data_IF_133002640201
#
_entry.id   IF_133002640201
#
_cell.length_a   1.000
_cell.length_b   1.000
_cell.length_c   1.000
_cell.angle_alpha   90.00
_cell.angle_beta   90.00
_cell.angle_gamma   90.00
#
_symmetry.space_group_name_H-M   'P 1'
#
loop_
_entity.id
_entity.type
_entity.pdbx_description
1 polymer ?
#
# COMPACT_ATOMS: atom_id res chain seq x y z
N UNK A 1 -7.02 -17.34 0.09
CA UNK A 1 -6.05 -17.04 1.20
C UNK A 1 -5.54 -15.58 1.88
N UNK A 2 -5.01 -14.95 1.20
CA UNK A 2 -4.83 -13.47 1.55
C UNK A 2 -6.05 -12.58 1.49
N UNK A 3 -7.13 -12.49 1.17
CA UNK A 3 -8.34 -11.98 0.95
C UNK A 3 -9.18 -12.45 2.67
N UNK A 4 -8.94 -13.95 2.96
CA UNK A 4 -9.83 -14.52 3.76
C UNK A 4 -8.86 -13.83 5.40
N UNK A 5 -7.41 -13.58 5.24
CA UNK A 5 -6.59 -13.52 5.75
C UNK A 5 -6.89 -12.26 6.69
N UNK A 6 -6.79 -11.27 5.09
CA UNK A 6 -7.29 -9.22 5.41
C UNK A 6 -8.37 -9.22 6.29
N UNK A 7 -9.93 -10.02 5.73
CA UNK A 7 -10.94 -9.85 6.51
C UNK A 7 -10.78 -10.17 7.82
N UNK A 8 -10.36 -11.43 8.15
CA UNK A 8 -10.20 -11.94 9.58
C UNK A 8 -9.34 -10.77 10.65
N UNK A 9 -8.04 -10.42 9.69
CA UNK A 9 -6.64 -9.24 10.64
C UNK A 9 -7.90 -8.01 10.93
N UNK A 10 -8.68 -7.80 9.91
CA UNK A 10 -9.32 -6.29 10.32
C UNK A 10 -11.01 -6.84 10.94
N UNK A 11 -11.53 -7.71 11.77
CA UNK A 11 -12.80 -8.08 11.90
C UNK A 11 -13.17 -7.94 13.54
N UNK A 12 -12.60 -7.71 14.44
CA UNK A 12 -12.66 -6.48 15.49
C UNK A 12 -12.04 -4.77 14.90
N UNK A 13 -11.99 -4.71 13.75
CA UNK A 13 -11.84 -3.03 13.88
C UNK A 13 -12.78 -2.54 12.57
N UNK A 14 -13.62 -3.45 13.09
CA UNK A 14 -15.15 -3.16 11.33
C UNK A 14 -15.77 -2.46 12.29
N UNK A 15 -16.32 -1.32 12.07
CA UNK A 15 -17.41 -0.73 12.62
C UNK A 15 -18.82 -0.10 11.44
N UNK A 16 -19.19 0.05 12.07
CA UNK A 16 -20.55 0.88 11.30
C UNK A 16 -20.02 2.28 10.86
N UNK A 17 -19.14 2.28 10.32
CA UNK A 17 -18.66 3.52 9.62
C UNK A 17 -19.96 4.13 8.23
N UNK A 18 -19.25 5.70 7.63
CA UNK A 18 -20.77 6.27 6.64
C UNK A 18 -20.55 4.95 5.64
N UNK A 19 -21.96 4.95 5.04
CA UNK A 19 -22.07 3.97 3.61
C UNK A 19 -21.48 4.53 2.64
N UNK A 20 -20.97 6.03 2.76
CA UNK A 20 -20.51 6.80 1.68
C UNK A 20 -18.65 6.58 1.38
N UNK A 21 -18.27 6.93 2.56
CA UNK A 21 -17.48 6.10 3.55
C UNK A 21 -16.58 4.97 2.91
N UNK A 22 -18.18 3.90 2.74
CA UNK A 22 -17.58 2.49 2.48
C UNK A 22 -17.08 1.85 1.12
N UNK A 23 -18.26 3.23 0.83
CA UNK A 23 -18.45 3.03 -1.40
C UNK A 23 -16.94 3.86 -1.88
N UNK A 24 -16.46 5.20 -0.75
CA UNK A 24 -15.32 5.65 -1.98
C UNK A 24 -14.34 5.06 -1.04
N UNK A 25 -14.47 4.16 0.24
CA UNK A 25 -13.14 2.94 0.02
C UNK A 25 -13.00 1.99 -1.03
N UNK A 26 -14.06 1.00 -1.29
CA UNK A 26 -14.40 0.70 -2.49
C UNK A 26 -13.79 0.62 -3.53
N UNK A 27 -14.22 1.85 -4.05
CA UNK A 27 -13.64 2.36 -5.16
C UNK A 27 -12.35 2.79 -5.01
N UNK A 28 -11.51 3.40 -3.98
CA UNK A 28 -10.81 3.84 -3.89
C UNK A 28 -9.66 1.96 -3.86
N UNK A 29 -9.95 0.84 -3.79
CA UNK A 29 -9.37 -0.17 -3.70
C UNK A 29 -9.31 -0.66 -5.22
N UNK A 30 -10.47 -0.94 -6.17
CA UNK A 30 -11.07 -0.80 -7.21
C UNK A 30 -9.48 -0.36 -7.83
N UNK A 31 -9.48 1.50 -8.01
CA UNK A 31 -8.75 1.99 -8.71
C UNK A 31 -7.10 1.49 -7.80
N UNK A 32 -7.13 2.06 -7.16
CA UNK A 32 -5.86 1.04 -6.82
C UNK A 32 -4.89 -0.36 -7.71
N UNK A 33 -6.17 -1.26 -7.69
CA UNK A 33 -5.70 -2.36 -8.09
C UNK A 33 -5.53 -2.05 -9.74
N UNK A 34 -6.64 -1.13 -10.28
CA UNK A 34 -6.27 -0.86 -11.83
C UNK A 34 -4.56 -0.41 -12.12
N UNK A 35 -4.26 0.57 -10.86
CA UNK A 35 -3.02 1.68 -11.22
C UNK A 35 -1.98 0.41 -11.37
N UNK A 36 -1.93 -0.82 -10.71
CA UNK A 36 -0.86 -1.56 -10.27
C UNK A 36 -0.82 -2.43 -12.07
N UNK A 37 -2.19 -2.89 -12.39
CA UNK A 37 -2.38 -3.71 -13.93
C UNK A 37 -2.09 -2.54 -15.09
N UNK A 38 -1.80 -1.15 -14.74
CA UNK A 38 -1.66 -0.62 -16.04
C UNK A 38 -0.25 -0.25 -15.84
N UNK A 39 0.26 -0.07 -14.69
CA UNK A 39 1.70 -0.17 -14.66
C UNK A 39 2.07 -1.37 -14.98
N UNK A 40 2.04 -1.99 -14.86
CA UNK A 40 2.51 -3.40 -15.71
C UNK A 40 2.54 -3.58 -17.05
N UNK A 41 1.12 -3.08 -17.25
CA UNK A 41 1.04 -2.80 -18.83
C UNK A 41 1.89 -1.77 -19.35
N UNK A 42 2.79 -0.79 -18.58
CA UNK A 42 4.22 -0.35 -19.04
C UNK A 42 5.15 -0.68 -18.62
N UNK A 43 5.09 -2.35 -18.56
CA UNK A 43 6.65 -2.92 -18.37
C UNK A 43 7.64 -2.70 -19.20
N UNK A 44 7.29 -2.43 -20.69
CA UNK A 44 8.33 -2.17 -22.07
C UNK A 44 8.17 -0.88 -22.18
N UNK A 45 7.71 0.30 -21.60
CA UNK A 45 7.90 1.54 -21.16
C UNK A 45 8.62 2.00 -19.88
N UNK A 46 8.01 3.12 -19.36
CA UNK A 46 8.31 3.84 -18.25
C UNK A 46 7.38 3.92 -17.44
N UNK A 47 7.40 3.13 -16.02
CA UNK A 47 6.51 2.69 -14.94
C UNK A 47 6.81 4.16 -14.15
N UNK A 48 7.90 4.50 -13.68
CA UNK A 48 8.45 5.68 -12.68
C UNK A 48 8.10 7.19 -13.79
N UNK A 49 8.51 7.34 -15.12
CA UNK A 49 7.70 8.07 -15.26
C UNK A 49 6.13 8.62 -15.29
N UNK A 50 5.50 7.73 -15.57
CA UNK A 50 3.99 7.60 -15.41
C UNK A 50 3.69 7.60 -14.06
N UNK A 51 4.41 7.01 -13.16
CA UNK A 51 4.35 7.32 -11.54
C UNK A 51 5.11 8.67 -11.16
N UNK A 52 5.37 9.27 -11.69
CA UNK A 52 5.93 10.60 -11.67
C UNK A 52 5.05 11.81 -11.53
N UNK A 53 4.53 11.57 -12.84
CA UNK A 53 3.47 12.38 -13.39
C UNK A 53 2.06 12.38 -12.60
N UNK A 54 1.39 11.03 -12.15
CA UNK A 54 0.79 10.79 -11.16
C UNK A 54 0.91 11.38 -9.86
N UNK A 55 1.94 11.43 -9.37
CA UNK A 55 2.52 12.47 -8.03
C UNK A 55 2.25 14.09 -8.53
N UNK A 56 2.79 14.53 -9.89
CA UNK A 56 2.42 15.74 -10.21
C UNK A 56 1.29 16.09 -10.00
N UNK A 57 0.40 15.34 -10.89
CA UNK A 57 -1.20 15.51 -10.96
C UNK A 57 -2.19 15.65 -9.56
N UNK A 58 -1.28 14.57 -8.01
CA UNK A 58 -1.91 14.34 -6.90
C UNK A 58 -1.59 15.74 -6.53
N UNK A 59 -0.32 16.23 -6.66
CA UNK A 59 0.21 17.82 -5.68
C UNK A 59 -0.25 18.80 -6.09
N UNK A 60 -0.90 18.74 -7.57
CA UNK A 60 -1.56 20.11 -8.73
C UNK A 60 -3.05 19.95 -7.73
N UNK A 61 -4.06 18.71 -7.84
CA UNK A 61 -5.13 18.17 -7.67
C UNK A 61 -5.37 19.14 -5.83
N UNK A 62 -3.83 18.38 -4.95
CA UNK A 62 -3.89 18.62 -3.40
C UNK A 62 -3.38 20.12 -3.01
N UNK A 63 -3.13 20.79 -3.80
CA UNK A 63 -2.72 22.15 -3.71
C UNK A 63 -3.28 22.76 -3.87
N UNK A 64 -4.78 22.97 -5.19
CA UNK A 64 -5.96 23.25 -6.11
C UNK A 64 -6.78 23.12 -4.55
N UNK A 65 -6.94 21.98 -4.09
CA UNK A 65 -8.22 22.05 -2.74
C UNK A 65 -7.45 22.98 -1.09
N UNK A 66 -5.54 22.57 -1.16
CA UNK A 66 -5.64 23.74 -0.41
C UNK A 66 -5.97 24.75 -0.28
N UNK A 67 -6.33 25.33 -1.53
CA UNK A 67 -6.89 26.76 -1.47
C UNK A 67 -7.91 27.35 -0.64
N UNK A 68 -8.62 26.40 -0.91
CA UNK A 68 -9.76 26.11 -0.16
C UNK A 68 -10.14 25.85 1.37
N UNK A 69 -8.86 25.39 2.41
CA UNK A 69 -8.78 24.89 3.22
C UNK A 69 -8.32 26.04 4.19
N UNK A 70 -8.34 26.05 5.83
CA UNK A 70 -7.34 26.94 6.57
C UNK A 70 -5.79 26.75 6.17
N UNK A 71 -5.05 27.91 6.64
CA UNK A 71 -3.64 27.96 6.49
C UNK A 71 -3.33 26.67 7.87
N UNK A 72 -2.17 25.74 7.10
CA UNK A 72 -1.58 24.46 7.72
C UNK A 72 -0.68 25.35 8.80
N UNK A 73 -0.41 25.10 10.08
CA UNK A 73 0.82 25.27 11.13
C UNK A 73 2.39 24.95 10.24
N UNK A 74 2.89 25.66 10.26
CA UNK A 74 4.29 25.60 9.64
C UNK A 74 5.06 25.82 10.65
N UNK A 75 5.33 24.61 10.98
CA UNK A 75 6.33 24.10 11.96
C UNK A 75 7.36 23.34 11.55
N UNK A 76 8.87 23.28 12.30
CA UNK A 76 9.78 22.63 11.87
C UNK A 76 9.13 20.89 12.20
N UNK A 77 9.01 20.47 13.12
CA UNK A 77 8.27 19.30 12.59
C UNK A 77 7.37 19.08 11.86
N UNK A 78 6.20 19.95 11.10
CA UNK A 78 5.58 19.36 10.00
C UNK A 78 6.71 19.35 8.58
N UNK A 79 6.90 19.98 8.49
CA UNK A 79 8.05 20.16 7.78
C UNK A 79 8.88 19.00 7.14
N UNK A 80 9.64 18.58 8.14
CA UNK A 80 10.25 17.50 8.31
C UNK A 80 9.80 16.12 8.15
N UNK A 81 8.56 16.21 9.26
CA UNK A 81 7.50 15.31 8.53
C UNK A 81 7.49 14.57 6.99
N UNK A 82 6.75 15.69 6.38
CA UNK A 82 6.38 16.05 5.10
C UNK A 82 7.52 15.82 4.31
N UNK A 83 8.77 15.72 4.64
CA UNK A 83 9.60 15.53 3.69
C UNK A 83 10.88 13.95 4.08
N UNK A 84 10.46 13.57 4.98
CA UNK A 84 10.99 12.03 5.04
C UNK A 84 9.30 11.24 4.98
N UNK A 85 8.21 11.93 4.70
CA UNK A 85 7.40 10.63 4.18
C UNK A 85 6.80 11.02 2.45
N UNK A 86 7.36 12.26 2.03
CA UNK A 86 7.51 12.45 1.05
C UNK A 86 8.46 11.19 -0.10
N UNK A 87 9.90 11.89 0.72
CA UNK A 87 10.83 11.19 0.29
C UNK A 87 11.35 9.64 0.35
N UNK A 88 11.65 9.75 1.63
CA UNK A 88 11.64 8.36 1.91
C UNK A 88 10.25 7.17 1.95
N UNK A 89 8.89 7.55 2.27
CA UNK A 89 8.12 6.91 2.18
C UNK A 89 7.46 6.48 1.26
N UNK A 90 7.26 7.59 0.10
CA UNK A 90 6.75 7.93 -1.14
C UNK A 90 7.49 7.37 -2.10
N UNK A 91 8.56 8.34 -2.15
CA UNK A 91 9.70 8.09 -3.28
C UNK A 91 10.54 7.37 -3.24
N UNK A 92 10.75 6.56 -2.25
CA UNK A 92 11.85 5.52 -2.65
C UNK A 92 11.11 4.13 -2.82
N UNK A 93 9.81 5.11 -2.31
CA UNK A 93 8.94 3.34 -2.85
C UNK A 93 8.27 3.51 -3.84
N UNK A 94 7.94 4.10 -4.68
CA UNK A 94 7.55 4.69 -6.19
C UNK A 94 8.67 4.11 -7.13
N UNK A 95 10.08 3.88 -6.71
CA UNK A 95 11.13 3.45 -7.39
C UNK A 95 11.12 2.33 -7.52
N UNK A 96 11.03 1.81 -5.96
CA UNK A 96 10.97 0.05 -6.07
C UNK A 96 10.42 -0.07 -6.50
N UNK A 97 8.69 -0.05 -6.31
CA UNK A 97 7.62 -0.15 -6.82
C UNK A 97 8.14 -0.10 -8.50
N UNK A 98 7.88 0.80 -9.59
CA UNK A 98 8.64 1.08 -10.72
C UNK A 98 8.93 0.23 -11.19
N UNK A 99 10.44 -0.10 -10.45
CA UNK A 99 11.31 -0.97 -10.75
C UNK A 99 10.92 -2.82 -10.00
N UNK A 100 10.32 -2.86 -9.30
CA UNK A 100 9.84 -4.50 -9.45
C UNK A 100 8.70 -4.89 -10.28
N UNK A 101 7.60 -3.52 -10.62
CA UNK A 101 6.53 -4.05 -11.19
C UNK A 101 6.57 -4.41 -12.36
N UNK A 102 8.14 -4.46 -12.91
CA UNK A 102 8.40 -5.02 -14.56
C UNK A 102 9.37 -6.52 -14.31
N UNK A 103 9.24 -6.94 -13.05
CA UNK A 103 9.83 -8.18 -13.03
C UNK A 103 9.13 -9.10 -12.59
N UNK A 104 7.49 -8.64 -11.71
CA UNK A 104 6.31 -9.92 -10.97
C UNK A 104 5.45 -9.86 -11.94
N UNK A 105 4.44 -10.69 -11.71
CA UNK A 105 3.38 -11.22 -12.21
C UNK A 105 2.19 -10.49 -11.64
N UNK A 106 1.23 -9.69 -12.14
CA UNK A 106 0.47 -9.05 -11.45
C UNK A 106 -0.15 -9.74 -9.91
N UNK A 107 -0.35 -11.21 -10.43
CA UNK A 107 -0.98 -12.26 -9.24
C UNK A 107 0.09 -11.74 -7.62
N UNK A 108 1.77 -12.12 -8.35
CA UNK A 108 2.85 -11.69 -7.55
C UNK A 108 2.33 -10.60 -7.08
N UNK A 109 2.70 -9.35 -7.59
CA UNK A 109 2.45 -8.14 -6.96
C UNK A 109 1.09 -7.96 -6.00
N UNK A 110 0.00 -8.63 -6.27
CA UNK A 110 -0.78 -8.26 -5.57
C UNK A 110 -0.67 -9.31 -4.24
N UNK A 111 -0.39 -10.53 -4.32
CA UNK A 111 0.06 -10.99 -2.53
C UNK A 111 0.99 -10.60 -2.30
N UNK A 112 2.07 -10.08 -2.53
CA UNK A 112 3.52 -9.57 -2.16
C UNK A 112 2.70 -8.07 -1.72
N UNK A 113 1.57 -7.27 -1.68
CA UNK A 113 0.69 -6.58 -0.89
C UNK A 113 -0.27 -6.29 -0.24
N UNK A 114 -0.10 -8.06 -0.12
CA UNK A 114 -1.13 -8.40 0.98
C UNK A 114 0.30 -8.57 2.51
N UNK A 115 1.48 -8.82 2.84
CA UNK A 115 1.80 -8.40 3.77
C UNK A 115 1.91 -6.64 3.99
N UNK A 116 1.80 -5.88 2.84
CA UNK A 116 1.19 -4.32 3.73
C UNK A 116 0.75 -4.06 5.33
N UNK A 117 -0.66 -4.66 5.23
CA UNK A 117 -0.95 -4.38 6.50
C UNK A 117 -0.82 -5.68 7.44
N UNK A 118 -0.30 -6.07 7.44
CA UNK A 118 0.51 -6.98 8.17
C UNK A 118 1.69 -6.26 9.15
N UNK A 119 2.88 -5.59 7.94
CA UNK A 119 3.63 -4.93 8.90
C UNK A 119 3.52 -3.75 9.51
N UNK A 120 2.07 -3.03 9.21
CA UNK A 120 1.46 -1.37 9.68
C UNK A 120 1.41 -2.07 11.53
N UNK A 121 0.91 -3.32 12.02
CA UNK A 121 0.87 -3.48 13.32
C UNK A 121 2.00 -3.81 13.66
N UNK A 122 2.52 -4.48 13.06
CA UNK A 122 4.18 -4.80 13.64
C UNK A 122 4.98 -3.82 14.18
N UNK A 123 4.90 -2.71 12.81
CA UNK A 123 5.97 -1.26 13.44
C UNK A 123 5.61 -0.50 14.04
N UNK A 124 4.06 -0.41 14.65
CA UNK A 124 3.20 0.51 15.40
C UNK A 124 4.25 -0.43 17.07
N UNK A 125 3.73 -1.99 16.98
CA UNK A 125 3.85 -3.04 18.17
C UNK A 125 5.60 -2.81 18.65
N UNK A 126 6.44 -2.49 17.36
CA UNK A 126 7.68 -2.28 17.90
C UNK A 126 8.50 -0.94 18.42
N UNK A 127 7.78 -0.24 17.82
CA UNK A 127 8.04 1.63 18.46
C UNK A 127 7.36 2.06 19.17
N UNK A 128 5.88 1.56 19.28
CA UNK A 128 5.00 2.43 20.81
C UNK A 128 4.40 0.81 21.43
N UNK A 129 5.09 -0.17 21.31
CA UNK A 129 4.26 -1.07 22.12
C UNK A 129 3.48 -1.79 22.13
N UNK A 130 2.21 -1.17 21.18
CA UNK A 130 0.95 -1.67 20.71
C UNK A 130 0.58 -2.85 20.43
N UNK A 131 0.37 -3.69 21.24
CA UNK A 131 -0.10 -5.40 20.85
C UNK A 131 -0.55 -5.44 20.26
N UNK A 132 -0.75 -6.44 18.62
CA UNK A 132 -1.86 -6.57 17.89
C UNK A 132 -3.29 -7.63 18.87
N UNK A 133 -4.23 -7.48 17.98
CA UNK A 133 -5.22 -8.38 18.53
C UNK A 133 -5.31 -9.83 17.94
N UNK A 134 -5.49 -11.19 18.85
CA UNK A 134 -5.50 -12.13 18.65
C UNK A 134 -5.55 -12.21 17.04
N UNK A 135 -7.47 -11.55 16.41
CA UNK A 135 -7.18 -11.99 14.80
C UNK A 135 -6.32 -11.08 14.02
N UNK A 136 -5.72 -10.13 14.57
CA UNK A 136 -4.69 -9.85 13.80
C UNK A 136 -3.32 -10.45 13.64
N UNK A 137 -3.04 -11.24 14.44
CA UNK A 137 -1.86 -11.66 14.89
C UNK A 137 -1.94 -13.53 13.69
N UNK A 138 -3.60 -14.31 14.11
CA UNK A 138 -4.23 -15.39 13.11
C UNK A 138 -3.75 -14.68 11.67
N UNK A 139 -4.62 -13.92 11.23
CA UNK A 139 -5.02 -12.71 9.88
C UNK A 139 -3.94 -12.48 9.31
N UNK A 140 -2.09 -12.11 10.38
CA UNK A 140 -1.27 -11.98 9.70
C UNK A 140 -0.17 -13.33 9.33
N UNK A 141 -0.67 -14.52 10.09
CA UNK A 141 0.43 -15.39 9.94
C UNK A 141 -0.16 -16.09 8.62
N UNK A 142 -1.97 -16.03 8.68
CA UNK A 142 -2.54 -16.63 7.31
C UNK A 142 -1.99 -16.02 6.25
N UNK A 143 -1.61 -14.25 6.26
CA UNK A 143 -1.29 -13.62 5.04
C UNK A 143 0.59 -14.32 4.70
N UNK A 144 1.18 -14.33 5.82
CA UNK A 144 2.62 -14.49 5.70
C UNK A 144 2.87 -15.76 5.19
N UNK A 145 2.13 -16.62 5.85
CA UNK A 145 2.40 -18.32 5.11
C UNK A 145 1.63 -18.05 3.56
N UNK A 146 0.67 -17.70 3.33
CA UNK A 146 0.27 -17.59 1.76
C UNK A 146 1.43 -16.73 0.58
N UNK A 147 1.90 -16.07 1.47
CA UNK A 147 3.10 -15.35 0.41
C UNK A 147 4.21 -15.49 0.55
N UNK A 148 4.93 -16.14 1.57
CA UNK A 148 5.85 -17.36 1.59
C UNK A 148 5.87 -18.53 0.81
N UNK A 149 4.60 -19.05 0.72
CA UNK A 149 4.64 -20.36 -0.04
C UNK A 149 4.22 -20.32 -1.66
N UNK A 150 3.61 -19.26 -1.87
CA UNK A 150 3.00 -18.33 -3.32
C UNK A 150 4.92 -18.42 -3.83
N UNK A 151 5.70 -17.50 -3.38
CA UNK A 151 7.04 -17.08 -3.35
C UNK A 151 7.90 -18.47 -3.92
N UNK A 152 7.62 -19.27 -3.18
CA UNK A 152 8.56 -20.63 -2.78
C UNK A 152 8.11 -21.21 -4.44
N UNK A 153 6.91 -21.47 -4.46
CA UNK A 153 6.59 -22.49 -5.65
C UNK A 153 7.18 -21.74 -6.70
N UNK A 154 6.89 -19.87 -7.06
CA UNK A 154 7.21 -19.57 -8.10
C UNK A 154 8.57 -19.41 -8.55
N UNK A 155 9.36 -19.26 -7.52
CA UNK A 155 10.69 -19.25 -7.36
C UNK A 155 11.35 -20.67 -7.81
N UNK A 156 10.91 -21.95 -7.59
CA UNK A 156 10.80 -23.18 -7.96
C UNK A 156 10.38 -23.65 -9.85
N UNK A 157 9.58 -23.12 -9.76
CA UNK A 157 9.10 -23.29 -11.27
C UNK A 157 9.77 -22.13 -12.39
N UNK A 158 10.47 -21.34 -12.07
CA UNK A 158 11.39 -20.14 -12.42
C UNK A 158 12.62 -21.18 -12.89
N UNK A 159 12.76 -21.91 -12.07
CA UNK A 159 14.22 -22.69 -11.91
C UNK A 159 14.55 -24.23 -13.01
N UNK A 160 13.29 -24.15 -13.37
CA UNK A 160 12.85 -25.60 -14.52
C UNK A 160 12.24 -24.99 -15.64
#
# INVERSE_FOLDING_TARGET
AVACGMALFFLGDLGGGSLIGNITAIGSGITFAAYFVFMRMQKDGSPLESNLLAHVMTATVGFIIALFMPAPAITFKAVSAIIVLGVFQIGVAAILLSWGIKRVSAVQGSIIAGLEPVFNPLWVFLALGEKPGSNSLVGGAIIITAVVVSSVITARRSRR
#
